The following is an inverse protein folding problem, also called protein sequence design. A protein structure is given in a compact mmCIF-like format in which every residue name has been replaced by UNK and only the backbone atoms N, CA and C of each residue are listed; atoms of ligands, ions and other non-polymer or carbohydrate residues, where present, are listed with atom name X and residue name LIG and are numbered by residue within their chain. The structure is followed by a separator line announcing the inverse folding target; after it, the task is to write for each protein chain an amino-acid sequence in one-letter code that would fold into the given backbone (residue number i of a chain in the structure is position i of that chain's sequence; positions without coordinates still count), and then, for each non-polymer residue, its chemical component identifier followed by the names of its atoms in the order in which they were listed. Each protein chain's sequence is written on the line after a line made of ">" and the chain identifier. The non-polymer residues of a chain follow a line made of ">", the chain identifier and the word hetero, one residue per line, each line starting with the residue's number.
data_IF_846267981872
#
_entry.id   IF_846267981872
#
_cell.length_a   1.000
_cell.length_b   1.000
_cell.length_c   1.000
_cell.angle_alpha   90.00
_cell.angle_beta   90.00
_cell.angle_gamma   90.00
#
_symmetry.space_group_name_H-M   'P 1'
#
loop_
_entity.id
_entity.type
_entity.pdbx_description
1 polymer ?
#
# COMPACT_ATOMS: atom_id res chain seq x y z
N UNK A 1 -31.33 -4.06 -14.98
CA UNK A 1 -30.53 -5.32 -13.79
C UNK A 1 -28.96 -4.92 -13.78
N UNK A 2 -28.76 -4.48 -12.12
CA UNK A 2 -27.95 -3.75 -11.46
C UNK A 2 -27.11 -5.19 -11.15
N UNK A 3 -26.00 -5.27 -11.87
CA UNK A 3 -24.77 -6.25 -11.32
C UNK A 3 -24.17 -5.71 -9.90
N UNK A 4 -23.89 -7.01 -8.64
CA UNK A 4 -24.15 -6.36 -7.81
C UNK A 4 -22.64 -5.87 -7.21
N UNK A 5 -22.36 -4.76 -6.42
CA UNK A 5 -21.34 -4.20 -6.26
C UNK A 5 -21.08 -5.12 -4.88
N UNK A 6 -20.13 -6.13 -5.73
CA UNK A 6 -19.54 -6.89 -4.89
C UNK A 6 -18.83 -5.98 -3.50
N UNK A 7 -19.57 -5.57 -1.95
CA UNK A 7 -19.23 -5.50 -0.95
C UNK A 7 -17.61 -6.34 -0.43
N UNK A 8 -16.21 -5.35 -1.04
CA UNK A 8 -15.06 -6.43 -1.02
C UNK A 8 -14.72 -5.88 0.57
N UNK A 9 -15.27 -6.88 1.91
CA UNK A 9 -14.94 -6.85 3.29
C UNK A 9 -13.33 -6.82 3.32
N UNK A 10 -12.49 -6.26 3.85
CA UNK A 10 -11.39 -6.18 4.29
C UNK A 10 -11.21 -7.10 5.66
N UNK A 11 -10.77 -7.79 5.50
CA UNK A 11 -10.55 -9.19 6.79
C UNK A 11 -8.87 -8.80 7.30
N UNK A 12 -8.78 -8.03 8.22
CA UNK A 12 -7.50 -7.97 8.44
C UNK A 12 -7.39 -9.77 9.52
N UNK A 13 -6.68 -10.27 9.47
CA UNK A 13 -5.89 -11.56 10.55
C UNK A 13 -4.77 -11.39 10.98
N UNK A 14 -4.22 -11.53 12.20
CA UNK A 14 -2.82 -11.94 12.50
C UNK A 14 -2.63 -13.76 12.17
N UNK A 15 -1.65 -14.36 12.02
CA UNK A 15 -1.45 -15.76 11.66
C UNK A 15 -0.15 -15.74 13.09
N UNK A 16 -0.07 -16.53 13.72
CA UNK A 16 0.60 -17.06 14.45
C UNK A 16 1.32 -18.07 14.08
N UNK A 17 2.74 -18.22 13.28
CA UNK A 17 3.03 -19.62 13.04
C UNK A 17 4.29 -20.23 13.36
N UNK A 18 4.26 -21.43 14.41
CA UNK A 18 5.17 -22.20 14.93
C UNK A 18 5.75 -22.66 13.60
N UNK A 19 7.30 -22.81 13.97
CA UNK A 19 8.07 -23.61 12.86
C UNK A 19 9.30 -24.29 13.35
N UNK A 20 9.65 -25.32 12.84
CA UNK A 20 11.34 -25.97 12.86
C UNK A 20 12.09 -25.28 12.05
N UNK A 21 13.08 -24.03 12.41
CA UNK A 21 14.16 -23.79 11.80
C UNK A 21 15.43 -24.33 11.69
N UNK A 22 15.94 -25.16 10.55
CA UNK A 22 17.35 -25.97 10.80
C UNK A 22 18.72 -25.23 10.53
N UNK A 23 18.31 -23.65 10.11
CA UNK A 23 19.31 -22.60 10.30
C UNK A 23 19.28 -21.64 11.58
N UNK A 24 18.41 -21.77 12.68
CA UNK A 24 18.53 -21.20 13.97
C UNK A 24 18.73 -22.29 14.70
N UNK A 25 18.84 -24.25 14.58
CA UNK A 25 19.28 -24.56 15.02
C UNK A 25 17.66 -24.95 16.09
N UNK A 26 15.85 -24.83 15.76
CA UNK A 26 15.55 -25.42 16.97
C UNK A 26 14.11 -24.41 16.49
N UNK A 27 12.90 -24.59 17.71
CA UNK A 27 11.31 -24.38 17.10
C UNK A 27 11.52 -22.19 17.01
N UNK A 28 10.67 -22.00 16.32
CA UNK A 28 10.09 -20.53 15.93
C UNK A 28 9.22 -19.71 15.84
N UNK A 29 9.32 -18.91 16.66
CA UNK A 29 7.55 -18.29 16.23
C UNK A 29 7.85 -17.26 14.95
N UNK A 30 6.94 -17.01 14.14
CA UNK A 30 6.56 -15.46 13.28
C UNK A 30 5.03 -15.63 13.21
N UNK A 31 4.67 -13.96 13.83
CA UNK A 31 3.57 -13.52 13.66
C UNK A 31 3.72 -12.59 12.30
N UNK A 32 2.54 -12.84 11.63
CA UNK A 32 2.07 -11.96 9.98
C UNK A 32 0.96 -11.72 10.25
N UNK A 33 0.65 -10.30 9.26
CA UNK A 33 -0.22 -9.63 9.44
C UNK A 33 -1.04 -10.26 7.98
N UNK A 34 -2.37 -10.28 7.42
CA UNK A 34 -2.64 -10.29 6.29
C UNK A 34 -3.92 -9.55 6.04
N UNK A 35 -4.11 -8.77 4.83
CA UNK A 35 -5.36 -8.05 4.83
C UNK A 35 -5.62 -8.95 3.73
N UNK A 36 -7.31 -9.55 3.54
CA UNK A 36 -8.09 -9.85 2.62
C UNK A 36 -8.40 -8.96 1.88
N UNK A 37 -8.75 -8.63 0.20
CA UNK A 37 -9.20 -7.73 -0.25
C UNK A 37 -9.37 -8.78 -1.60
N UNK A 38 -9.01 -8.01 -2.98
CA UNK A 38 -9.23 -8.99 -4.31
C UNK A 38 -8.00 -9.70 -4.35
N UNK A 39 -7.06 -9.31 -3.76
CA UNK A 39 -5.39 -10.72 -3.26
C UNK A 39 -5.01 -10.69 -1.59
N UNK A 40 -5.23 -11.78 -1.09
CA UNK A 40 -4.37 -11.91 0.01
C UNK A 40 -2.59 -10.87 0.02
N UNK A 41 -2.60 -9.78 0.85
CA UNK A 41 -1.56 -9.36 0.92
C UNK A 41 -0.73 -10.01 2.64
N UNK A 42 0.17 -10.41 3.22
CA UNK A 42 0.82 -11.02 4.26
C UNK A 42 1.95 -10.48 4.05
N UNK A 43 2.32 -9.55 5.65
CA UNK A 43 3.38 -9.17 6.06
C UNK A 43 4.01 -9.64 7.32
N UNK A 44 5.03 -10.18 7.50
CA UNK A 44 5.90 -10.28 8.51
C UNK A 44 5.92 -8.84 9.62
N UNK A 45 5.09 -9.33 10.71
CA UNK A 45 4.98 -7.86 11.87
C UNK A 45 5.92 -7.65 12.99
N UNK A 46 6.48 -9.33 13.11
CA UNK A 46 7.71 -8.92 14.18
C UNK A 46 8.63 -10.01 13.86
N UNK A 47 9.96 -9.86 13.93
CA UNK A 47 11.13 -10.01 14.17
C UNK A 47 10.77 -11.98 14.37
N UNK A 48 11.28 -13.02 13.72
CA UNK A 48 11.46 -14.59 14.09
C UNK A 48 11.71 -14.53 15.36
N UNK A 49 11.27 -15.56 16.28
CA UNK A 49 11.01 -15.31 17.70
C UNK A 49 11.92 -16.71 18.20
N UNK A 50 12.98 -16.97 18.63
CA UNK A 50 13.55 -18.52 18.44
C UNK A 50 13.20 -18.56 19.87
N UNK A 51 11.95 -20.21 20.17
CA UNK A 51 11.77 -20.70 21.18
C UNK A 51 12.40 -21.31 22.47
N UNK A 52 14.01 -21.34 21.68
CA UNK A 52 14.94 -21.98 22.41
C UNK A 52 16.53 -20.84 22.47
N UNK A 53 16.05 -19.69 24.09
CA UNK A 53 16.82 -19.41 24.44
C UNK A 53 17.20 -19.45 25.66
N UNK A 54 18.97 -19.28 26.22
CA UNK A 54 19.12 -19.33 27.60
C UNK A 54 18.52 -17.96 28.42
N UNK A 55 17.73 -19.26 30.02
CA UNK A 55 16.95 -17.79 30.61
C UNK A 55 18.00 -16.59 31.08
N UNK A 56 18.83 -16.84 30.90
CA UNK A 56 19.89 -15.69 30.96
C UNK A 56 20.02 -14.60 29.85
N UNK A 57 19.38 -14.99 28.32
CA UNK A 57 19.09 -14.03 27.36
C UNK A 57 17.94 -13.21 27.98
N UNK A 58 18.53 -11.80 28.67
CA UNK A 58 17.42 -10.93 29.13
C UNK A 58 16.84 -10.43 27.75
N UNK A 59 17.87 -10.42 26.61
CA UNK A 59 17.42 -9.75 25.43
C UNK A 59 16.55 -10.08 24.30
N UNK A 60 16.09 -11.39 24.36
CA UNK A 60 15.41 -12.19 23.82
C UNK A 60 14.00 -12.24 24.51
N UNK A 61 14.13 -12.60 25.81
CA UNK A 61 12.56 -12.36 26.67
C UNK A 61 12.30 -10.92 26.30
N UNK A 62 12.92 -10.41 26.49
CA UNK A 62 12.44 -8.43 26.64
C UNK A 62 11.61 -8.59 25.14
N UNK A 63 12.72 -8.81 23.84
CA UNK A 63 11.78 -9.42 22.48
C UNK A 63 10.29 -10.12 22.60
N UNK A 64 10.40 -11.19 22.81
CA UNK A 64 9.59 -12.01 23.10
C UNK A 64 8.00 -11.43 24.24
N UNK A 65 8.72 -11.01 25.47
CA UNK A 65 7.60 -10.30 26.20
C UNK A 65 6.72 -8.92 25.33
N UNK A 66 7.52 -8.32 25.06
CA UNK A 66 7.10 -7.11 24.33
C UNK A 66 6.63 -7.50 22.77
N UNK A 67 6.50 -8.37 22.24
CA UNK A 67 6.00 -9.39 20.94
C UNK A 67 4.57 -9.77 21.45
N UNK A 68 4.49 -10.65 22.16
CA UNK A 68 3.17 -11.23 22.98
C UNK A 68 2.29 -10.16 23.50
N UNK A 69 3.03 -8.73 24.09
CA UNK A 69 2.14 -7.90 25.02
C UNK A 69 1.16 -7.06 23.90
N UNK A 70 2.29 -6.85 22.81
CA UNK A 70 1.70 -6.21 21.50
C UNK A 70 0.69 -7.05 20.76
N UNK A 71 0.67 -8.31 20.91
CA UNK A 71 0.03 -8.97 20.16
C UNK A 71 -1.17 -8.82 20.88
N UNK A 72 -1.35 -9.22 22.26
CA UNK A 72 -2.94 -9.25 22.94
C UNK A 72 -2.94 -8.08 23.17
N UNK A 73 -2.56 -6.75 23.03
CA UNK A 73 -2.92 -5.61 22.47
C UNK A 73 -3.57 -5.45 21.17
N UNK A 74 -3.49 -6.12 19.81
CA UNK A 74 -3.46 -6.01 18.39
C UNK A 74 -4.76 -6.78 18.71
N UNK A 75 -4.73 -8.12 19.20
CA UNK A 75 -6.16 -9.52 18.95
C UNK A 75 -7.14 -8.00 19.99
N UNK A 76 -7.12 -7.35 20.93
CA UNK A 76 -8.16 -7.16 21.62
C UNK A 76 -8.85 -5.63 20.67
N UNK A 77 -7.88 -4.94 19.93
CA UNK A 77 -8.15 -3.77 18.84
C UNK A 77 -8.91 -4.65 17.89
N UNK A 78 -8.72 -5.87 17.49
CA UNK A 78 -8.85 -6.20 16.46
C UNK A 78 -10.56 -7.29 16.89
N UNK A 79 -10.49 -7.46 17.58
CA UNK A 79 -12.22 -7.83 18.27
C UNK A 79 -12.98 -6.82 18.73
N UNK A 80 -12.45 -5.74 19.08
CA UNK A 80 -12.95 -4.03 18.95
C UNK A 80 -13.56 -4.23 17.44
N UNK A 81 -12.53 -4.09 16.28
CA UNK A 81 -12.79 -4.16 15.08
C UNK A 81 -14.28 -4.63 14.67
N UNK A 82 -13.90 -6.13 14.86
CA UNK A 82 -14.70 -7.43 14.47
C UNK A 82 -16.68 -7.48 15.32
N UNK A 83 -16.20 -6.22 16.64
CA UNK A 83 -17.89 -6.22 17.32
C UNK A 83 -18.38 -5.11 16.99
N UNK A 84 -18.02 -4.18 15.47
CA UNK A 84 -18.76 -3.55 15.00
C UNK A 84 -19.30 -4.12 13.96
N UNK A 85 -20.05 -3.92 13.25
CA UNK A 85 -20.71 -4.07 11.82
C UNK A 85 -19.58 -3.50 11.08
N UNK A 86 -19.37 -4.47 10.05
CA UNK A 86 -17.91 -4.38 9.59
C UNK A 86 -17.59 -2.82 8.80
N UNK A 87 -17.07 -1.97 8.97
CA UNK A 87 -17.27 -0.87 8.32
C UNK A 87 -17.22 -1.23 6.27
N UNK A 88 -18.56 -0.75 5.99
CA UNK A 88 -18.71 -0.81 4.29
C UNK A 88 -17.26 -0.13 4.17
N UNK A 89 -16.54 -0.70 3.29
CA UNK A 89 -15.66 0.57 2.65
C UNK A 89 -16.85 1.37 1.95
N UNK A 90 -16.98 2.27 2.17
CA UNK A 90 -17.55 3.30 1.58
C UNK A 90 -16.66 3.46 0.34
N UNK A 91 -16.93 4.37 -0.90
CA UNK A 91 -15.94 4.53 -2.03
C UNK A 91 -15.39 5.74 -1.47
N UNK A 92 -15.25 6.09 -0.87
CA UNK A 92 -14.52 7.80 -0.31
C UNK A 92 -13.21 7.30 0.61
N UNK A 93 -13.39 5.60 0.54
CA UNK A 93 -12.11 5.17 1.54
C UNK A 93 -11.24 4.84 0.23
N UNK A 94 -9.62 4.82 0.25
CA UNK A 94 -8.94 4.53 -0.38
C UNK A 94 -9.32 2.72 -0.82
N UNK A 95 -9.30 2.91 -2.32
CA UNK A 95 -9.81 1.39 -2.23
C UNK A 95 -8.36 0.80 -1.60
N UNK A 96 -8.47 -0.77 -1.17
CA UNK A 96 -7.44 -0.72 -0.65
C UNK A 96 -6.42 -2.38 -1.94
N UNK A 97 -7.19 -2.12 -3.24
CA UNK A 97 -6.55 -2.12 -4.62
C UNK A 97 -5.47 -0.94 -5.10
N UNK A 98 -5.90 0.17 -4.51
CA UNK A 98 -5.09 1.40 -4.34
C UNK A 98 -5.32 2.52 -3.74
N UNK A 99 -4.14 2.47 -2.85
CA UNK A 99 -3.99 3.16 -1.06
C UNK A 99 -3.56 4.73 -1.35
N UNK A 100 -3.67 4.59 -2.92
CA UNK A 100 -3.28 6.42 -2.95
C UNK A 100 -4.34 7.54 -3.65
N UNK A 101 -4.01 8.25 -3.47
CA UNK A 101 -5.37 9.22 -3.83
C UNK A 101 -5.60 9.28 -4.93
N UNK A 102 -6.91 9.50 -5.34
CA UNK A 102 -7.87 9.17 -6.36
C UNK A 102 -7.98 10.81 -7.01
N UNK A 103 -6.97 11.91 -6.66
CA UNK A 103 -7.33 13.20 -7.23
C UNK A 103 -6.23 13.69 -6.83
N UNK A 104 -5.65 14.87 -7.58
CA UNK A 104 -4.76 15.67 -7.56
C UNK A 104 -5.50 16.76 -7.73
N UNK A 105 -3.94 18.30 -7.68
CA UNK A 105 -4.81 19.52 -8.10
C UNK A 105 -3.86 19.60 -9.00
N UNK A 106 -4.48 20.29 -9.96
CA UNK A 106 -3.57 20.83 -11.42
C UNK A 106 -3.10 21.95 -11.28
N UNK A 107 -2.20 22.66 -11.84
CA UNK A 107 -1.60 23.70 -12.43
C UNK A 107 -2.21 25.37 -12.04
N UNK A 108 -3.35 24.92 -12.51
CA UNK A 108 -4.93 25.73 -11.85
C UNK A 108 -5.19 26.19 -10.22
N UNK A 109 -4.75 25.03 -9.61
CA UNK A 109 -5.32 24.95 -8.29
C UNK A 109 -6.85 24.36 -8.24
N UNK A 110 -7.18 23.75 -9.30
CA UNK A 110 -8.14 22.76 -9.72
C UNK A 110 -8.23 21.48 -9.40
N UNK A 111 -9.35 20.68 -8.29
CA UNK A 111 -9.25 19.58 -7.85
C UNK A 111 -9.66 18.41 -8.30
N UNK A 112 -8.59 17.47 -9.10
CA UNK A 112 -9.69 16.77 -10.51
C UNK A 112 -8.97 15.50 -9.83
N UNK A 113 -10.55 14.84 -9.76
CA UNK A 113 -11.25 13.24 -10.17
C UNK A 113 -10.12 12.87 -11.15
N UNK A 114 -10.00 11.41 -10.23
CA UNK A 114 -9.77 10.06 -11.63
C UNK A 114 -9.72 8.67 -11.19
N UNK A 115 -10.15 7.80 -11.69
CA UNK A 115 -10.53 6.59 -11.74
C UNK A 115 -8.96 5.25 -12.06
N UNK A 116 -8.57 5.02 -11.05
CA UNK A 116 -7.50 3.70 -11.66
C UNK A 116 -8.14 2.34 -13.18
N UNK A 117 -7.50 2.31 -13.83
CA UNK A 117 -8.14 0.95 -14.67
C UNK A 117 -7.06 -0.33 -14.15
N UNK A 118 -5.62 0.25 -14.00
CA UNK A 118 -4.83 -1.43 -13.81
C UNK A 118 -3.61 -0.96 -13.35
N UNK A 119 -2.90 -1.63 -12.19
CA UNK A 119 -1.88 -1.51 -12.05
C UNK A 119 -0.88 -2.22 -13.46
N UNK A 120 -0.04 -1.51 -13.93
CA UNK A 120 0.63 -1.79 -14.70
C UNK A 120 2.02 -2.75 -14.05
N UNK A 121 2.45 -4.03 -14.69
CA UNK A 121 2.85 -4.79 -13.41
C UNK A 121 4.37 -4.86 -14.50
N UNK A 122 4.71 -3.51 -14.48
CA UNK A 122 6.35 -3.37 -14.18
C UNK A 122 7.06 -3.81 -13.22
N UNK A 123 7.69 -4.52 -13.68
CA UNK A 123 9.04 -5.67 -12.44
C UNK A 123 9.17 -4.99 -11.23
N UNK A 124 9.20 -3.70 -11.46
CA UNK A 124 10.74 -2.70 -10.62
C UNK A 124 9.67 -1.08 -10.27
N UNK A 125 8.28 -0.91 -10.76
CA UNK A 125 8.01 0.08 -10.82
C UNK A 125 6.28 0.39 -10.80
N UNK A 126 6.15 1.29 -9.59
CA UNK A 126 4.60 1.57 -9.33
C UNK A 126 3.81 2.42 -10.52
N UNK A 127 3.84 1.85 -11.39
CA UNK A 127 3.04 2.78 -12.61
C UNK A 127 1.71 2.42 -12.47
N UNK A 128 0.43 2.90 -12.59
CA UNK A 128 -0.60 3.05 -12.72
C UNK A 128 -1.24 3.38 -14.12
N UNK A 129 -2.17 3.35 -14.42
CA UNK A 129 -3.18 4.04 -15.35
C UNK A 129 -4.71 3.89 -14.84
N UNK A 130 -4.80 5.26 -15.46
CA UNK A 130 -6.68 6.15 -14.96
C UNK A 130 -6.99 6.88 -15.92
N UNK A 131 -8.13 7.34 -15.59
CA UNK A 131 -8.63 8.32 -16.73
C UNK A 131 -9.45 9.48 -15.67
N UNK A 132 -9.20 10.43 -16.13
CA UNK A 132 -9.50 11.71 -14.83
C UNK A 132 -10.94 11.82 -15.58
N UNK A 133 -12.17 12.55 -14.89
CA UNK A 133 -13.55 13.19 -15.02
C UNK A 133 -13.98 13.51 -16.43
N UNK A 134 -12.60 14.43 -17.14
CA UNK A 134 -12.67 14.75 -18.09
C UNK A 134 -12.16 14.01 -19.49
N UNK A 135 -12.26 12.64 -19.08
CA UNK A 135 -11.98 11.45 -19.76
C UNK A 135 -10.65 11.40 -20.13
N UNK A 136 -9.62 12.46 -19.85
CA UNK A 136 -8.37 12.18 -20.11
C UNK A 136 -7.63 10.99 -19.49
N UNK A 137 -6.34 10.55 -20.43
CA UNK A 137 -5.77 9.38 -20.07
C UNK A 137 -4.89 9.61 -19.33
N UNK A 138 -4.53 9.15 -17.84
CA UNK A 138 -3.37 9.46 -17.33
C UNK A 138 -2.63 8.30 -16.72
N UNK A 139 -1.20 8.23 -16.69
CA UNK A 139 -0.30 7.78 -15.94
C UNK A 139 0.57 8.19 -14.61
N UNK A 140 0.47 7.12 -13.61
CA UNK A 140 0.86 7.57 -12.45
C UNK A 140 1.71 6.86 -11.98
N UNK A 141 3.16 7.64 -11.54
CA UNK A 141 4.55 6.97 -11.24
C UNK A 141 4.03 7.49 -9.92
N UNK A 142 4.59 6.14 -8.85
CA UNK A 142 5.38 6.44 -7.49
C UNK A 142 6.67 6.42 -7.29
N UNK A 143 7.63 6.87 -7.11
CA UNK A 143 8.72 7.31 -6.88
C UNK A 143 9.83 7.80 -5.33
N UNK A 144 10.30 7.34 -5.12
CA UNK A 144 11.62 7.93 -4.00
C UNK A 144 11.73 9.78 -4.01
N UNK A 145 12.08 9.63 -5.31
CA UNK A 145 12.72 10.89 -5.60
C UNK A 145 12.43 11.33 -7.27
N UNK A 146 11.62 12.59 -7.34
CA UNK A 146 11.37 12.78 -8.94
C UNK A 146 11.86 14.00 -8.24
N UNK A 147 12.45 14.67 -10.06
CA UNK A 147 12.80 16.07 -10.47
C UNK A 147 11.29 16.70 -11.62
N UNK A 148 10.47 17.19 -11.16
CA UNK A 148 9.66 17.86 -11.82
C UNK A 148 9.84 18.79 -13.14
N UNK A 149 11.37 19.41 -12.62
CA UNK A 149 11.80 20.01 -13.61
C UNK A 149 12.42 18.91 -14.83
N UNK A 150 13.03 18.76 -14.64
CA UNK A 150 13.80 17.62 -15.56
C UNK A 150 12.39 16.98 -16.33
N UNK A 151 11.21 15.99 -15.98
CA UNK A 151 10.48 15.45 -16.60
C UNK A 151 9.82 16.80 -17.29
N UNK A 152 9.47 18.10 -17.22
CA UNK A 152 9.25 19.36 -18.03
C UNK A 152 10.34 19.35 -18.82
N UNK A 153 11.47 19.47 -18.77
CA UNK A 153 12.42 19.69 -19.74
C UNK A 153 12.20 18.86 -20.83
N UNK A 154 12.05 17.33 -20.51
CA UNK A 154 11.82 16.45 -21.53
C UNK A 154 10.46 16.23 -22.50
N UNK A 155 9.46 17.10 -21.63
CA UNK A 155 7.66 17.22 -22.39
C UNK A 155 8.28 17.67 -23.23
N UNK A 156 8.71 18.84 -23.16
CA UNK A 156 9.06 20.34 -24.02
C UNK A 156 9.72 19.74 -25.22
N UNK A 157 10.37 18.75 -24.86
CA UNK A 157 11.02 18.28 -26.11
C UNK A 157 10.81 17.45 -26.78
N UNK A 158 9.00 16.60 -26.24
CA UNK A 158 8.51 15.35 -27.11
C UNK A 158 9.37 14.07 -26.43
N UNK A 159 10.25 13.75 -25.47
CA UNK A 159 10.51 13.08 -24.79
C UNK A 159 9.96 12.31 -23.73
N UNK A 160 9.26 12.84 -23.20
CA UNK A 160 7.93 12.47 -22.01
C UNK A 160 6.65 13.39 -22.19
N UNK A 161 5.42 12.57 -21.21
CA UNK A 161 3.92 12.97 -21.30
C UNK A 161 4.06 14.27 -20.86
N UNK A 162 3.11 15.03 -21.20
CA UNK A 162 2.54 16.20 -20.13
C UNK A 162 2.14 16.13 -19.15
N UNK A 163 3.51 16.94 -17.89
CA UNK A 163 3.75 16.45 -16.44
C UNK A 163 2.18 17.57 -15.90
N UNK A 164 1.33 17.21 -15.17
CA UNK A 164 -0.16 17.44 -15.03
C UNK A 164 0.14 17.94 -13.63
N UNK A 165 0.70 17.14 -13.14
CA UNK A 165 0.80 17.68 -11.36
C UNK A 165 1.71 16.59 -10.76
N UNK A 166 3.01 17.38 -9.64
CA UNK A 166 3.85 16.26 -8.85
C UNK A 166 3.83 16.94 -7.24
N UNK A 167 3.59 15.67 -6.41
CA UNK A 167 2.99 15.55 -5.08
C UNK A 167 3.89 14.81 -4.50
N UNK A 168 4.58 15.30 -3.39
CA UNK A 168 4.88 15.00 -2.24
C UNK A 168 4.50 14.75 -0.86
N UNK A 169 4.35 13.04 -1.01
CA UNK A 169 3.50 12.66 -0.23
C UNK A 169 4.72 12.08 1.07
N UNK A 170 4.62 12.25 1.94
CA UNK A 170 4.97 11.97 3.66
C UNK A 170 3.82 11.31 4.38
N UNK A 171 4.00 10.02 3.74
CA UNK A 171 3.58 8.25 4.87
C UNK A 171 4.59 8.12 6.13
N UNK A 172 4.28 8.02 7.20
CA UNK A 172 4.73 8.06 8.53
C UNK A 172 6.01 6.59 8.74
N UNK A 173 6.57 6.64 7.53
CA UNK A 173 7.29 5.56 7.45
C UNK A 173 8.52 5.33 5.80
N UNK A 174 8.08 6.34 4.85
CA UNK A 174 9.04 5.55 4.12
C UNK A 174 9.10 7.07 2.61
N UNK A 175 8.77 8.38 2.94
CA UNK A 175 8.61 9.76 1.59
C UNK A 175 9.10 8.97 0.52
N UNK A 176 7.66 9.11 -0.20
CA UNK A 176 7.53 8.99 -1.41
C UNK A 176 6.93 9.85 -2.71
N UNK A 177 7.40 10.08 -3.41
CA UNK A 177 6.77 11.30 -4.31
C UNK A 177 5.64 10.47 -5.69
N UNK A 178 4.68 11.22 -5.62
CA UNK A 178 3.80 10.75 -6.72
C UNK A 178 3.91 11.68 -7.96
N UNK A 179 3.63 11.55 -9.03
CA UNK A 179 3.82 12.45 -9.99
C UNK A 179 2.61 12.10 -11.39
N UNK A 180 1.97 12.63 -11.70
CA UNK A 180 0.63 12.59 -12.76
C UNK A 180 1.20 12.87 -14.10
N UNK A 181 1.49 11.96 -15.06
CA UNK A 181 1.55 12.16 -16.57
C UNK A 181 0.38 12.15 -17.19
N UNK A 182 0.03 12.59 -18.20
CA UNK A 182 -0.97 12.77 -19.36
C UNK A 182 0.23 12.35 -20.71
N UNK A 183 -0.27 11.08 -21.44
CA UNK A 183 -0.09 10.52 -22.84
C UNK A 183 -1.18 10.94 -23.99
N UNK A 184 -0.81 11.81 -24.85
CA UNK A 184 -1.90 11.64 -25.36
C UNK A 184 -1.31 10.88 -26.77
N UNK A 185 -2.55 9.90 -27.66
CA UNK A 185 -1.63 8.87 -28.71
C UNK A 185 -1.74 10.24 -29.80
N UNK A 186 -0.62 10.31 -30.10
CA UNK A 186 -0.45 11.24 -31.44
C UNK A 186 -1.85 10.48 -32.60
N UNK A 187 -2.45 11.02 -33.05
CA UNK A 187 -2.95 10.52 -34.25
C UNK A 187 -1.82 11.24 -35.30
N UNK A 188 -1.06 10.35 -35.65
CA UNK A 188 -0.14 10.29 -36.84
C UNK A 188 -0.42 9.16 -38.11
#
# INVERSE_FOLDING_TARGET
>A
MNNGAQLRSVLPLFHVTVFASRALGGVCICISGSVFAARAQTDVLVPIIPLFWHPTDHLMQAIATRTFWALEIATKSLEGLYSAPIPSLTPEHPSLECPYPRHYTDASSLRQGFSYHEVQNLSHRLVFSGTTDNSAHIYMEFVRKYSSEAHRFCARRGHAPELLTSLSYERQSKGYSSSFGCARRDEG
#
